data_IF_070285063909
#
_entry.id   IF_070285063909
#
_cell.length_a   1.000
_cell.length_b   1.000
_cell.length_c   1.000
_cell.angle_alpha   90.00
_cell.angle_beta   90.00
_cell.angle_gamma   90.00
#
_symmetry.space_group_name_H-M   'P 1'
#
loop_
_entity.id
_entity.type
_entity.pdbx_description
1 polymer ?
#
# COMPACT_ATOMS: atom_id res chain seq x y z
N UNK A 1 -22.59 36.59 -21.22
CA UNK A 1 -21.65 37.02 -20.05
C UNK A 1 -22.32 36.10 -19.17
N UNK A 2 -23.02 34.42 -18.86
CA UNK A 2 -23.25 34.30 -17.49
C UNK A 2 -22.43 32.58 -18.09
N UNK A 3 -22.26 32.15 -18.71
CA UNK A 3 -21.57 31.09 -18.96
C UNK A 3 -20.25 30.95 -18.15
N UNK A 4 -19.67 32.11 -18.45
CA UNK A 4 -17.75 32.53 -18.03
C UNK A 4 -17.72 32.72 -16.26
N UNK A 5 -18.72 32.94 -16.01
CA UNK A 5 -19.14 33.63 -14.19
C UNK A 5 -19.49 32.47 -13.71
N UNK A 6 -20.10 31.23 -14.22
CA UNK A 6 -20.70 29.63 -13.74
C UNK A 6 -19.24 29.10 -13.35
N UNK A 7 -18.50 29.31 -14.43
CA UNK A 7 -16.99 28.12 -15.16
C UNK A 7 -16.05 28.62 -13.52
N UNK A 8 -15.93 30.25 -14.02
CA UNK A 8 -14.74 30.53 -13.39
C UNK A 8 -15.03 30.23 -11.17
N UNK A 9 -16.14 30.28 -11.18
CA UNK A 9 -16.49 30.33 -9.72
C UNK A 9 -16.60 28.46 -9.29
N UNK A 10 -17.09 27.66 -10.62
CA UNK A 10 -16.94 26.25 -10.38
C UNK A 10 -14.98 26.23 -9.95
N UNK A 11 -14.09 26.74 -11.13
CA UNK A 11 -12.58 26.42 -11.05
C UNK A 11 -12.33 27.06 -9.41
N UNK A 12 -12.76 28.35 -8.61
CA UNK A 12 -11.95 28.73 -7.83
C UNK A 12 -12.38 27.47 -6.88
N UNK A 13 -13.82 26.95 -6.32
CA UNK A 13 -14.26 26.04 -5.72
C UNK A 13 -13.54 24.85 -5.65
N UNK A 14 -12.81 24.22 -6.71
CA UNK A 14 -12.08 22.55 -6.82
C UNK A 14 -10.95 23.27 -6.42
N UNK A 15 -10.15 24.36 -6.86
CA UNK A 15 -8.55 24.84 -6.60
C UNK A 15 -8.76 24.60 -5.01
N UNK A 16 -10.02 25.59 -4.01
CA UNK A 16 -10.04 25.38 -2.75
C UNK A 16 -10.29 23.74 -1.81
N UNK A 17 -10.89 22.95 -2.50
CA UNK A 17 -11.47 21.76 -2.14
C UNK A 17 -10.04 20.69 -2.43
N UNK A 18 -9.37 21.07 -3.44
CA UNK A 18 -7.95 19.99 -3.52
C UNK A 18 -7.07 20.28 -2.71
N UNK A 19 -6.90 21.97 -2.29
CA UNK A 19 -6.40 22.46 -0.66
C UNK A 19 -6.25 21.47 0.41
N UNK A 20 -8.00 22.45 0.79
CA UNK A 20 -8.44 21.00 1.91
C UNK A 20 -8.26 19.90 2.03
N UNK A 21 -8.23 18.66 0.88
CA UNK A 21 -8.09 17.61 1.12
C UNK A 21 -6.25 17.04 0.92
N UNK A 22 -5.20 17.79 0.38
CA UNK A 22 -4.19 17.50 0.78
C UNK A 22 -3.58 17.88 1.88
N UNK A 23 -3.93 19.60 2.88
CA UNK A 23 -4.11 19.59 4.21
C UNK A 23 -4.62 19.01 5.42
N UNK A 24 -5.90 18.13 4.91
CA UNK A 24 -6.11 16.73 5.47
C UNK A 24 -5.38 15.62 5.66
N UNK A 25 -4.72 15.04 4.63
CA UNK A 25 -3.92 14.19 4.44
C UNK A 25 -2.30 14.04 4.72
N UNK A 26 -2.25 15.66 4.69
CA UNK A 26 -1.04 15.86 5.44
C UNK A 26 -0.89 15.85 6.95
N UNK A 27 -1.84 16.59 7.41
CA UNK A 27 -2.44 16.62 8.80
C UNK A 27 -2.38 14.78 9.46
N UNK A 28 -3.18 14.37 9.20
CA UNK A 28 -3.32 12.59 9.17
C UNK A 28 -2.05 12.37 8.96
N UNK A 29 -1.10 12.29 8.21
CA UNK A 29 0.45 11.33 8.12
C UNK A 29 1.13 12.16 9.26
N UNK A 30 1.19 13.32 9.58
CA UNK A 30 1.67 13.76 10.67
C UNK A 30 1.52 13.29 12.10
N UNK A 31 -0.02 13.12 12.39
CA UNK A 31 -0.37 12.49 13.23
C UNK A 31 0.15 10.88 13.56
N UNK A 32 0.51 10.27 12.19
CA UNK A 32 0.56 8.73 12.44
C UNK A 32 2.03 8.75 12.77
N UNK A 33 2.74 9.49 11.77
CA UNK A 33 3.78 10.09 12.21
C UNK A 33 4.81 9.78 13.30
N UNK A 34 4.28 11.23 14.05
CA UNK A 34 4.19 11.19 15.27
C UNK A 34 3.97 10.17 16.74
N UNK A 35 3.11 9.60 16.80
CA UNK A 35 2.55 8.47 17.20
C UNK A 35 3.55 7.26 16.74
N UNK A 36 3.99 6.91 15.84
CA UNK A 36 4.93 6.08 15.61
C UNK A 36 6.18 6.57 16.38
N UNK A 37 7.00 7.49 16.30
CA UNK A 37 8.01 8.12 16.67
C UNK A 37 7.86 8.00 18.20
N UNK A 38 6.97 8.41 18.92
CA UNK A 38 6.49 8.39 20.17
C UNK A 38 7.23 6.90 20.57
N UNK A 39 6.24 5.45 19.92
CA UNK A 39 6.17 4.66 20.10
C UNK A 39 7.84 4.18 20.26
N UNK A 40 8.24 4.10 19.07
CA UNK A 40 9.42 3.67 18.79
C UNK A 40 10.41 4.47 19.89
N UNK A 41 10.53 5.80 20.50
CA UNK A 41 11.33 6.40 20.93
C UNK A 41 11.23 5.72 22.72
N UNK A 42 10.06 5.22 22.80
CA UNK A 42 9.10 4.65 24.53
C UNK A 42 10.05 3.49 24.26
N UNK A 43 10.14 2.59 23.61
CA UNK A 43 10.05 1.12 23.32
C UNK A 43 12.62 1.11 23.18
N UNK A 44 12.31 1.96 22.64
CA UNK A 44 14.04 2.18 22.55
C UNK A 44 14.69 3.19 24.08
N UNK A 45 14.20 3.30 24.61
CA UNK A 45 14.24 4.34 26.33
C UNK A 45 13.80 3.12 27.23
N UNK A 46 13.52 1.58 26.80
CA UNK A 46 13.35 0.51 27.56
C UNK A 46 14.21 -0.42 27.48
N UNK A 47 14.80 -0.58 26.30
CA UNK A 47 15.26 -1.75 25.34
C UNK A 47 17.09 -1.65 26.66
N UNK A 48 17.12 -0.46 26.96
CA UNK A 48 18.67 -1.18 28.03
C UNK A 48 18.53 -1.74 29.11
N UNK A 49 17.56 -2.02 29.49
CA UNK A 49 16.67 -2.90 30.85
C UNK A 49 16.22 -3.90 30.78
N UNK A 50 15.13 -4.25 29.34
CA UNK A 50 14.80 -5.94 28.94
C UNK A 50 14.39 -5.89 27.44
N UNK A 51 14.29 -6.75 27.22
CA UNK A 51 13.89 -7.14 25.74
C UNK A 51 12.59 -7.39 25.90
N UNK A 52 11.64 -6.70 25.45
CA UNK A 52 10.01 -7.12 24.98
C UNK A 52 10.20 -7.87 24.33
N UNK A 53 9.73 -8.89 24.42
CA UNK A 53 9.41 -10.32 23.89
C UNK A 53 7.50 -9.90 23.63
N UNK A 54 6.90 -9.72 24.02
CA UNK A 54 5.70 -9.79 24.21
C UNK A 54 4.43 -8.25 23.97
N UNK A 55 3.16 -8.49 23.39
CA UNK A 55 2.76 -7.40 23.33
C UNK A 55 1.83 -7.10 25.00
N UNK A 56 2.03 -8.48 25.86
CA UNK A 56 1.64 -8.31 27.06
C UNK A 56 2.68 -7.18 28.06
N UNK A 57 4.32 -7.91 27.64
CA UNK A 57 5.07 -6.86 28.47
C UNK A 57 4.96 -5.02 27.74
N UNK A 58 4.68 -4.96 26.70
CA UNK A 58 4.63 -4.00 26.49
C UNK A 58 3.48 -3.19 26.94
N UNK A 59 1.84 -3.80 26.82
CA UNK A 59 0.72 -2.97 27.85
C UNK A 59 1.51 -2.96 29.50
N UNK A 60 2.40 -3.68 30.25
CA UNK A 60 3.10 -3.58 31.35
C UNK A 60 3.74 -2.48 31.51
N UNK A 61 4.68 -2.50 30.49
CA UNK A 61 6.00 -1.36 30.32
C UNK A 61 4.95 0.43 30.23
N UNK A 62 4.03 0.42 29.19
CA UNK A 62 2.68 1.14 29.36
C UNK A 62 2.33 1.43 30.73
N UNK A 63 2.56 0.34 31.28
CA UNK A 63 1.67 0.45 33.09
C UNK A 63 2.80 1.48 33.94
N UNK A 64 4.50 1.25 33.61
CA UNK A 64 5.40 1.92 34.21
C UNK A 64 5.55 3.05 33.74
N UNK A 65 5.74 3.29 32.67
CA UNK A 65 5.92 5.03 31.91
C UNK A 65 4.20 5.70 32.80
N UNK A 66 3.25 5.27 32.35
CA UNK A 66 2.05 6.11 32.94
C UNK A 66 1.75 5.44 34.57
N UNK A 67 2.44 6.58 35.17
CA UNK A 67 2.38 6.30 36.87
C UNK A 67 0.77 6.62 37.39
N UNK A 68 -0.37 6.10 36.43
CA UNK A 68 -1.57 6.38 36.34
C UNK A 68 -2.68 4.92 36.51
N UNK A 69 -3.19 4.27 37.00
CA UNK A 69 -3.89 3.19 37.06
C UNK A 69 -4.87 3.10 35.83
N UNK A 70 -4.79 4.62 35.02
CA UNK A 70 -6.35 4.85 34.25
C UNK A 70 -5.61 4.49 32.92
N UNK A 71 -4.10 5.23 32.56
CA UNK A 71 -3.87 4.78 31.26
C UNK A 71 -3.98 3.35 30.77
N UNK A 72 -4.00 1.94 31.04
CA UNK A 72 -4.16 0.89 30.51
C UNK A 72 -5.65 0.84 30.01
N UNK A 73 -6.42 1.37 30.54
CA UNK A 73 -7.67 1.56 30.37
C UNK A 73 -8.00 2.54 29.19
N UNK A 74 -7.33 3.34 29.42
CA UNK A 74 -7.61 4.47 27.98
C UNK A 74 -7.40 4.04 26.79
N UNK A 75 -5.87 3.41 26.98
CA UNK A 75 -5.16 2.52 25.65
C UNK A 75 -5.98 1.30 25.25
N UNK A 76 -6.50 0.66 26.19
CA UNK A 76 -7.37 -0.85 25.74
C UNK A 76 -8.29 0.08 24.69
N UNK A 77 -9.37 1.11 25.33
CA UNK A 77 -10.96 2.22 24.76
C UNK A 77 -9.73 2.39 23.31
N UNK A 78 -8.78 3.00 23.21
CA UNK A 78 -8.34 3.50 21.98
C UNK A 78 -8.10 2.36 21.17
N UNK A 79 -7.53 1.20 21.20
CA UNK A 79 -7.14 -0.08 20.77
C UNK A 79 -8.03 -0.63 20.29
N UNK A 80 -8.93 -0.90 20.90
CA UNK A 80 -10.71 -1.55 20.35
C UNK A 80 -11.43 -0.36 19.76
N UNK A 81 -11.36 0.84 19.95
CA UNK A 81 -12.23 1.44 19.02
C UNK A 81 -11.71 1.82 17.48
N UNK A 82 -9.78 1.84 17.60
CA UNK A 82 -9.38 1.76 16.59
C UNK A 82 -9.46 0.17 15.66
N UNK A 83 -9.95 -0.57 16.28
CA UNK A 83 -9.97 -2.13 15.72
C UNK A 83 -11.27 -2.00 15.30
N UNK A 84 -12.48 -1.25 15.34
CA UNK A 84 -13.77 -1.44 15.23
C UNK A 84 -13.15 0.05 13.59
N UNK A 85 -12.91 0.77 14.02
CA UNK A 85 -12.65 1.12 12.50
C UNK A 85 -12.30 0.91 11.46
N UNK A 86 -10.84 -0.07 11.44
CA UNK A 86 -10.02 -0.38 10.96
C UNK A 86 -10.62 -2.08 10.10
N UNK A 87 -11.71 -2.57 10.56
CA UNK A 87 -12.66 -3.36 10.24
C UNK A 87 -13.73 -2.40 9.45
N UNK A 88 -14.54 -1.88 9.68
CA UNK A 88 -15.71 -1.04 8.71
C UNK A 88 -14.90 -0.33 7.50
N UNK A 89 -13.49 0.29 7.28
CA UNK A 89 -12.78 1.05 6.70
C UNK A 89 -12.34 0.00 5.67
N UNK A 90 -11.81 -1.88 6.03
CA UNK A 90 -11.90 -2.96 5.27
C UNK A 90 -12.93 -3.18 4.32
N UNK A 91 -14.19 -3.49 5.16
CA UNK A 91 -15.15 -3.92 4.45
C UNK A 91 -15.60 -2.86 3.13
N UNK A 92 -15.54 -1.56 3.66
CA UNK A 92 -15.96 -0.85 2.79
C UNK A 92 -15.63 -0.55 1.70
N UNK A 93 -13.57 -0.81 1.61
CA UNK A 93 -12.66 -0.94 0.72
C UNK A 93 -13.04 -1.89 -0.23
N UNK A 94 -13.09 -3.03 0.24
CA UNK A 94 -13.30 -4.45 -0.10
C UNK A 94 -14.69 -4.58 -1.29
N UNK A 95 -15.58 -3.79 -0.59
CA UNK A 95 -16.88 -3.80 -1.27
C UNK A 95 -16.44 -3.24 -2.69
N UNK A 96 -16.09 -2.16 -2.42
CA UNK A 96 -15.52 -0.42 -3.66
C UNK A 96 -15.19 -1.31 -4.89
N UNK A 97 -13.46 -2.41 -4.17
CA UNK A 97 -13.61 -3.09 -5.05
C UNK A 97 -14.20 -4.45 -5.88
N UNK A 98 -14.85 -4.90 -4.84
CA UNK A 98 -15.25 -6.31 -5.67
C UNK A 98 -16.65 -5.91 -6.92
N UNK A 99 -17.12 -4.87 -6.64
CA UNK A 99 -18.25 -4.20 -6.92
C UNK A 99 -17.59 -3.48 -8.19
N UNK A 100 -16.72 -2.89 -8.30
CA UNK A 100 -15.81 -2.39 -9.55
C UNK A 100 -14.57 -3.44 -10.38
N UNK A 101 -14.37 -4.54 -9.69
CA UNK A 101 -13.40 -5.45 -10.37
C UNK A 101 -14.33 -7.05 -10.80
N UNK A 102 -15.31 -7.46 -10.04
CA UNK A 102 -16.08 -8.32 -10.41
C UNK A 102 -17.82 -8.04 -10.51
N UNK A 103 -17.94 -7.02 -10.95
CA UNK A 103 -19.22 -6.37 -11.06
C UNK A 103 -20.60 -7.32 -10.51
N UNK A 104 -20.04 -7.84 -9.58
CA UNK A 104 -20.81 -8.91 -8.16
C UNK A 104 -21.70 -8.04 -7.14
N UNK A 105 -22.70 -7.79 -7.18
CA UNK A 105 -23.18 -6.96 -5.98
C UNK A 105 -23.65 -8.17 -4.65
N UNK A 106 -22.34 -8.24 -3.94
CA UNK A 106 -22.33 -9.30 -2.90
C UNK A 106 -23.06 -8.45 -1.43
N UNK A 107 -24.07 -8.83 -0.66
CA UNK A 107 -24.44 -8.09 0.43
C UNK A 107 -22.82 -7.57 1.63
N UNK A 108 -22.94 -6.22 1.88
CA UNK A 108 -21.89 -5.90 2.80
C UNK A 108 -21.74 -6.62 3.94
N UNK A 109 -22.89 -7.36 4.25
CA UNK A 109 -22.76 -8.49 5.70
C UNK A 109 -22.22 -9.34 4.96
N UNK A 110 -21.99 -10.05 3.88
CA UNK A 110 -21.33 -11.10 3.49
C UNK A 110 -19.96 -10.74 3.14
N UNK A 111 -19.63 -10.11 2.85
CA UNK A 111 -18.15 -9.28 2.87
C UNK A 111 -17.32 -9.36 4.26
N UNK A 112 -18.60 -8.81 5.05
CA UNK A 112 -17.80 -8.82 6.76
C UNK A 112 -17.38 -9.99 7.23
N UNK A 113 -18.53 -10.75 7.22
CA UNK A 113 -18.50 -12.32 7.71
C UNK A 113 -16.86 -13.00 6.64
N UNK A 114 -16.96 -12.66 5.64
CA UNK A 114 -16.07 -13.48 4.81
C UNK A 114 -14.61 -13.02 4.78
N UNK A 115 -14.36 -11.79 4.99
CA UNK A 115 -12.98 -10.81 5.60
C UNK A 115 -12.58 -11.72 6.99
N UNK A 116 -13.86 -11.44 7.66
CA UNK A 116 -13.20 -12.45 9.27
C UNK A 116 -13.25 -13.76 9.16
N UNK A 117 -13.75 -14.94 8.30
CA UNK A 117 -13.82 -16.27 8.61
C UNK A 117 -11.89 -16.28 8.04
N UNK A 118 -11.46 -15.33 6.64
CA UNK A 118 -10.35 -15.14 6.07
C UNK A 118 -9.41 -15.27 6.98
N UNK A 119 -9.64 -13.94 7.74
CA UNK A 119 -8.45 -13.30 8.83
C UNK A 119 -8.13 -14.02 9.80
N UNK A 120 -9.22 -14.79 10.84
CA UNK A 120 -9.05 -15.94 11.54
C UNK A 120 -8.66 -16.72 11.06
N UNK A 121 -8.98 -17.92 10.09
CA UNK A 121 -8.28 -18.89 9.58
C UNK A 121 -6.59 -18.89 10.09
N UNK A 122 -6.03 -17.91 9.51
CA UNK A 122 -4.47 -18.21 9.83
C UNK A 122 -4.04 -17.47 11.25
N UNK A 123 -4.74 -17.05 12.04
CA UNK A 123 -4.62 -17.07 13.13
C UNK A 123 -4.68 -17.57 14.30
N UNK A 124 -5.89 -18.85 13.63
CA UNK A 124 -5.81 -20.34 14.43
C UNK A 124 -5.03 -21.38 14.12
N UNK A 125 -4.71 -21.43 13.00
CA UNK A 125 -3.74 -21.92 12.29
C UNK A 125 -2.31 -21.88 13.10
N UNK A 126 -1.84 -20.31 12.78
CA UNK A 126 -0.61 -20.23 13.76
C UNK A 126 -0.99 -20.41 15.21
N UNK A 127 -1.88 -20.42 16.05
CA UNK A 127 -2.12 -20.44 17.32
C UNK A 127 -1.88 -21.96 17.68
N UNK A 128 -2.61 -22.92 16.88
CA UNK A 128 -2.34 -24.61 17.22
C UNK A 128 -1.45 -24.91 16.83
N UNK A 129 -0.38 -24.42 15.88
CA UNK A 129 0.58 -25.19 15.25
C UNK A 129 1.73 -24.85 16.46
N UNK A 130 1.99 -23.44 16.73
CA UNK A 130 2.79 -22.69 17.57
C UNK A 130 3.02 -21.81 18.73
N UNK A 131 1.53 -21.84 18.91
CA UNK A 131 0.95 -21.83 20.49
C UNK A 131 1.13 -20.06 20.70
N UNK A 132 1.38 -19.77 21.49
CA UNK A 132 1.99 -17.73 21.66
C UNK A 132 2.70 -17.54 20.61
N UNK A 133 4.14 -18.11 20.88
CA UNK A 133 5.19 -17.82 19.77
C UNK A 133 4.96 -17.51 18.45
N UNK A 134 3.87 -18.55 17.89
CA UNK A 134 3.60 -18.22 16.47
C UNK A 134 2.64 -17.04 16.20
N UNK A 135 2.11 -16.35 17.50
CA UNK A 135 0.91 -15.65 16.99
C UNK A 135 2.01 -14.55 16.80
N UNK A 136 3.49 -14.24 17.84
CA UNK A 136 3.38 -13.07 17.19
C UNK A 136 4.72 -12.83 16.34
N UNK A 137 5.19 -13.64 15.89
CA UNK A 137 5.28 -14.00 14.95
C UNK A 137 4.62 -13.86 13.34
N UNK A 138 3.46 -13.89 13.73
CA UNK A 138 2.68 -13.96 12.50
C UNK A 138 2.05 -11.94 12.72
N UNK A 139 1.63 -11.72 13.80
CA UNK A 139 1.47 -10.08 13.86
C UNK A 139 2.90 -9.61 13.17
N UNK A 140 4.40 -10.14 13.46
CA UNK A 140 5.56 -9.08 12.47
C UNK A 140 5.60 -9.40 11.40
N UNK A 141 5.25 -10.45 10.86
CA UNK A 141 5.04 -11.09 9.26
C UNK A 141 3.85 -10.46 8.30
N UNK A 142 2.64 -9.94 9.28
CA UNK A 142 1.69 -9.42 8.29
C UNK A 142 2.03 -8.23 7.68
N UNK A 143 2.46 -7.19 8.06
CA UNK A 143 3.20 -6.31 7.78
C UNK A 143 4.39 -6.58 6.81
N UNK A 144 4.99 -7.19 6.51
CA UNK A 144 6.29 -7.70 5.58
C UNK A 144 5.33 -8.34 4.27
N UNK A 145 4.37 -8.78 4.77
CA UNK A 145 3.63 -9.18 3.42
C UNK A 145 2.64 -8.82 2.89
N UNK A 146 2.63 -7.45 3.55
CA UNK A 146 1.69 -6.24 3.50
C UNK A 146 3.02 -5.70 2.19
N UNK A 147 4.21 -4.87 2.89
CA UNK A 147 4.84 -3.85 2.34
C UNK A 147 5.02 -4.86 0.81
N UNK A 148 5.45 -6.09 1.04
CA UNK A 148 5.55 -6.86 -0.57
C UNK A 148 4.79 -6.71 -1.83
N UNK A 149 3.57 -6.71 -1.50
CA UNK A 149 2.32 -6.02 -2.41
C UNK A 149 1.99 -4.78 -2.58
N UNK A 150 2.54 -3.76 -2.01
CA UNK A 150 2.46 -2.13 -2.10
C UNK A 150 2.95 -1.77 -3.25
N UNK A 151 4.36 -2.32 -4.03
CA UNK A 151 4.83 -2.41 -5.15
C UNK A 151 3.78 -1.77 -6.15
N UNK A 152 3.30 -3.28 -6.27
CA UNK A 152 2.49 -3.81 -6.88
C UNK A 152 1.11 -2.81 -7.25
N UNK A 153 0.61 -2.69 -6.19
CA UNK A 153 -0.62 -1.73 -6.13
C UNK A 153 -0.77 -0.10 -6.55
N UNK A 154 1.02 0.01 -6.30
CA UNK A 154 1.17 1.41 -6.83
C UNK A 154 0.78 1.85 -8.38
N UNK A 155 1.54 0.76 -8.89
CA UNK A 155 1.94 1.13 -10.43
C UNK A 155 0.63 1.66 -11.19
N UNK A 156 -0.82 0.64 -10.75
CA UNK A 156 -1.99 1.58 -11.52
C UNK A 156 -2.28 2.61 -11.21
N UNK A 157 -1.78 3.08 -10.11
CA UNK A 157 -3.02 4.01 -9.61
C UNK A 157 -1.53 5.36 -9.79
N UNK A 158 -0.28 5.05 -9.90
CA UNK A 158 0.77 6.22 -10.48
C UNK A 158 0.70 5.95 -11.88
N UNK A 159 0.09 5.31 -13.01
CA UNK A 159 0.01 5.03 -13.99
C UNK A 159 -1.49 6.05 -14.27
N UNK A 160 -2.46 5.96 -13.33
CA UNK A 160 -3.66 6.46 -14.06
C UNK A 160 -3.60 8.30 -13.61
N UNK A 161 -2.43 8.76 -12.58
CA UNK A 161 -2.47 9.62 -12.39
C UNK A 161 -1.09 10.57 -13.03
N UNK A 162 -0.34 9.92 -14.14
CA UNK A 162 0.98 10.45 -14.83
C UNK A 162 -0.05 10.50 -16.03
N UNK A 163 -1.58 10.01 -16.41
CA UNK A 163 -1.87 9.65 -18.00
C UNK A 163 -2.50 11.17 -17.97
N UNK A 164 -2.44 11.98 -19.09
CA UNK A 164 -2.65 13.46 -19.42
C UNK A 164 -4.38 13.11 -19.60
N UNK A 165 -4.47 11.84 -20.30
CA UNK A 165 -6.14 11.21 -20.79
C UNK A 165 -6.99 11.08 -19.83
N UNK A 166 -6.21 10.39 -18.56
CA UNK A 166 -7.50 10.84 -17.51
C UNK A 166 -7.25 11.60 -16.56
N UNK A 167 -6.50 12.59 -16.48
CA UNK A 167 -6.70 13.71 -15.40
C UNK A 167 -6.68 15.16 -16.64
N UNK A 168 -6.72 14.95 -17.72
CA UNK A 168 -7.01 16.12 -18.40
C UNK A 168 -5.92 17.44 -17.81
N UNK A 169 -6.28 18.31 -17.35
CA UNK A 169 -5.83 19.81 -16.99
C UNK A 169 -5.65 19.58 -15.73
N UNK A 170 -5.25 18.81 -14.93
CA UNK A 170 -4.89 18.59 -13.36
C UNK A 170 -3.52 17.13 -13.54
N UNK A 171 -3.41 17.32 -14.52
CA UNK A 171 -2.13 16.61 -14.95
C UNK A 171 -0.98 16.55 -13.91
N UNK A 172 -0.67 15.44 -13.16
CA UNK A 172 0.59 15.95 -12.23
C UNK A 172 1.73 16.51 -12.38
N UNK A 173 2.28 17.72 -11.47
CA UNK A 173 3.11 18.36 -12.20
C UNK A 173 4.42 17.58 -12.23
N UNK A 174 5.64 17.39 -13.40
CA UNK A 174 6.65 16.71 -13.72
C UNK A 174 7.62 16.50 -12.50
N UNK A 175 7.38 17.58 -11.64
CA UNK A 175 8.21 17.33 -9.88
C UNK A 175 7.72 15.83 -9.15
N UNK A 176 6.52 16.27 -8.77
CA UNK A 176 6.05 14.88 -8.54
C UNK A 176 5.84 13.79 -8.58
N UNK A 177 5.68 13.79 -10.40
CA UNK A 177 5.96 12.55 -11.05
C UNK A 177 7.28 12.08 -11.34
N UNK A 178 8.59 12.47 -11.19
CA UNK A 178 9.95 12.09 -10.71
C UNK A 178 10.09 11.77 -9.18
N UNK A 179 9.06 12.58 -8.38
CA UNK A 179 9.57 12.45 -6.72
C UNK A 179 8.69 10.81 -6.80
N UNK A 180 7.99 10.57 -6.84
CA UNK A 180 6.72 9.46 -7.14
C UNK A 180 7.70 8.45 -7.65
N UNK A 181 7.92 8.56 -8.83
CA UNK A 181 8.78 7.39 -9.60
C UNK A 181 9.89 7.05 -8.95
N UNK A 182 10.89 8.43 -8.05
CA UNK A 182 11.91 7.72 -7.70
C UNK A 182 11.74 6.76 -6.25
N UNK A 183 10.41 7.39 -5.42
CA UNK A 183 9.56 6.67 -4.27
C UNK A 183 9.78 5.17 -4.42
N UNK A 184 8.81 5.04 -5.86
CA UNK A 184 8.58 3.13 -6.38
C UNK A 184 9.56 2.71 -6.55
N UNK A 185 10.78 3.11 -7.12
CA UNK A 185 12.17 2.60 -7.40
C UNK A 185 12.80 2.31 -6.01
N UNK A 186 12.66 3.13 -5.30
CA UNK A 186 13.03 3.11 -4.02
C UNK A 186 12.72 1.52 -2.84
N UNK A 187 11.30 1.80 -2.85
CA UNK A 187 10.30 0.58 -2.31
C UNK A 187 10.66 -0.55 -3.13
N UNK A 188 10.52 -0.80 -4.81
CA UNK A 188 10.96 -1.63 -5.17
C UNK A 188 12.23 -2.60 -4.78
N UNK A 189 13.32 -1.36 -4.66
CA UNK A 189 14.88 -1.65 -4.24
C UNK A 189 15.13 -2.58 -3.10
N UNK A 190 14.16 -1.69 -1.97
CA UNK A 190 14.34 -2.27 -0.79
C UNK A 190 13.25 -3.44 -0.65
N UNK A 191 12.50 -3.76 -1.60
CA UNK A 191 11.82 -5.10 -1.39
C UNK A 191 12.68 -6.21 -2.21
N UNK A 192 13.41 -5.82 -2.72
CA UNK A 192 14.06 -7.20 -3.90
C UNK A 192 15.48 -7.30 -2.95
N UNK A 193 16.14 -6.34 -2.00
CA UNK A 193 17.07 -6.48 -1.36
C UNK A 193 16.44 -7.60 -0.20
N UNK A 194 15.42 -7.66 0.80
CA UNK A 194 14.34 -7.72 1.97
C UNK A 194 14.28 -9.05 0.76
N UNK A 195 14.07 -9.06 0.02
CA UNK A 195 13.78 -10.67 -0.48
C UNK A 195 14.93 -11.33 -1.10
N UNK A 196 16.16 -11.29 -1.50
CA UNK A 196 17.39 -11.35 -1.42
C UNK A 196 17.90 -12.01 0.14
N UNK A 197 17.61 -11.18 0.77
CA UNK A 197 18.16 -11.97 2.43
C UNK A 197 17.12 -13.03 2.42
N UNK A 198 15.69 -13.32 2.29
CA UNK A 198 14.83 -14.29 2.52
C UNK A 198 15.42 -15.19 1.70
N UNK A 199 15.79 -15.48 0.62
CA UNK A 199 16.35 -16.51 -0.71
C UNK A 199 17.16 -17.26 0.04
N UNK A 200 18.10 -16.77 -0.18
CA UNK A 200 19.89 -16.58 0.19
C UNK A 200 20.65 -16.43 1.48
N UNK A 201 19.85 -15.48 2.81
CA UNK A 201 20.12 -15.21 3.62
C UNK A 201 20.25 -16.58 4.57
N UNK A 202 21.79 -17.06 5.48
CA UNK A 202 21.57 -18.07 6.41
C UNK A 202 21.85 -17.28 7.96
N UNK A 203 21.09 -16.21 7.48
CA UNK A 203 20.69 -15.56 8.72
C UNK A 203 20.02 -15.95 10.20
N UNK A 204 20.65 -15.84 11.63
CA UNK A 204 19.52 -16.44 12.77
C UNK A 204 17.91 -16.33 13.11
N UNK A 205 17.68 -15.56 12.01
CA UNK A 205 16.13 -15.04 11.52
C UNK A 205 15.51 -16.19 11.01
N UNK A 206 15.87 -16.34 10.11
CA UNK A 206 15.49 -17.04 8.31
C UNK A 206 16.15 -18.85 9.06
N UNK A 207 16.53 -18.85 9.94
CA UNK A 207 16.96 -19.90 9.89
C UNK A 207 15.67 -20.69 11.74
N UNK A 208 15.66 -19.63 12.43
CA UNK A 208 14.59 -19.56 13.31
C UNK A 208 13.31 -19.67 12.86
N UNK A 209 13.24 -19.33 11.49
CA UNK A 209 11.44 -19.95 10.67
C UNK A 209 11.85 -20.89 10.15
N UNK A 210 13.06 -21.42 9.73
CA UNK A 210 13.50 -22.73 9.27
C UNK A 210 13.12 -24.04 9.90
N UNK A 211 12.96 -23.47 10.90
CA UNK A 211 12.65 -25.05 11.96
C UNK A 211 13.47 -26.08 11.73
N UNK A 212 13.91 -26.80 13.57
CA UNK A 212 14.88 -27.51 13.25
C UNK A 212 13.90 -28.89 13.32
N UNK A 213 14.06 -29.01 11.71
CA UNK A 213 13.72 -31.03 11.15
C UNK A 213 12.82 -31.85 11.53
N UNK A 214 11.83 -31.32 12.01
CA UNK A 214 10.76 -32.57 12.44
C UNK A 214 9.40 -32.41 12.20
N UNK A 215 8.66 -30.74 12.22
CA UNK A 215 7.10 -30.26 11.84
C UNK A 215 7.18 -29.12 11.16
N UNK A 216 6.10 -29.15 10.99
CA UNK A 216 5.63 -28.00 9.63
C UNK A 216 5.92 -27.06 9.73
N UNK A 217 7.20 -26.26 9.70
CA UNK A 217 7.13 -24.87 9.47
C UNK A 217 7.77 -24.60 7.64
N UNK A 218 7.84 -25.70 7.12
CA UNK A 218 8.18 -25.52 5.69
C UNK A 218 6.74 -24.58 5.12
N UNK A 219 5.79 -24.56 4.88
CA UNK A 219 4.55 -23.76 4.44
C UNK A 219 4.76 -22.51 4.40
N UNK A 220 5.03 -21.66 5.84
CA UNK A 220 5.41 -19.85 5.29
C UNK A 220 6.60 -19.52 4.80
N UNK A 221 7.44 -20.05 4.85
CA UNK A 221 8.78 -19.58 4.58
C UNK A 221 8.52 -20.00 2.67
N UNK A 222 8.29 -20.65 2.62
CA UNK A 222 7.86 -21.51 0.92
C UNK A 222 6.81 -20.15 0.54
N UNK A 223 5.58 -20.36 1.14
CA UNK A 223 4.51 -19.37 0.63
C UNK A 223 4.99 -18.28 0.24
N UNK A 224 6.12 -17.53 1.30
CA UNK A 224 6.63 -16.13 1.43
C UNK A 224 7.27 -15.74 0.78
N UNK A 225 8.59 -16.97 0.31
CA UNK A 225 9.37 -16.87 -1.16
C UNK A 225 8.28 -16.83 -2.54
N UNK A 226 7.37 -17.92 -2.31
CA UNK A 226 6.43 -17.95 -3.52
C UNK A 226 5.94 -16.33 -4.04
N UNK A 227 5.14 -15.60 -2.92
CA UNK A 227 4.77 -14.45 -2.54
C UNK A 227 5.48 -13.20 -2.89
N UNK A 228 6.65 -13.06 -2.22
CA UNK A 228 7.25 -12.18 -2.63
C UNK A 228 8.31 -12.62 -4.20
N UNK A 229 8.71 -13.29 -4.97
CA UNK A 229 8.88 -13.82 -6.29
C UNK A 229 7.78 -13.54 -7.44
N UNK A 230 6.38 -13.98 -6.81
CA UNK A 230 5.17 -13.24 -8.05
C UNK A 230 4.60 -11.81 -7.85
N UNK A 231 5.08 -11.31 -6.68
CA UNK A 231 4.92 -9.57 -6.51
C UNK A 231 5.74 -9.05 -7.01
N UNK A 232 7.49 -9.39 -7.13
CA UNK A 232 8.32 -8.47 -7.70
C UNK A 232 7.90 -9.37 -9.44
N UNK A 233 7.79 -10.13 -9.67
CA UNK A 233 7.86 -9.96 -11.33
C UNK A 233 6.45 -9.72 -11.82
N UNK A 234 5.65 -9.98 -10.84
CA UNK A 234 4.18 -8.74 -11.33
C UNK A 234 4.30 -7.36 -11.13
N UNK A 235 5.52 -6.51 -10.20
CA UNK A 235 5.83 -5.16 -10.28
C UNK A 235 6.82 -4.68 -11.30
N UNK A 236 7.67 -5.66 -11.48
CA UNK A 236 8.61 -5.59 -12.85
C UNK A 236 7.99 -5.71 -14.39
N UNK A 237 7.03 -6.84 -14.17
CA UNK A 237 5.75 -6.98 -15.42
C UNK A 237 5.15 -5.68 -15.94
N UNK A 238 4.52 -4.93 -14.52
CA UNK A 238 3.70 -3.78 -14.72
C UNK A 238 4.83 -2.35 -15.36
N UNK A 239 5.73 -2.66 -14.67
CA UNK A 239 6.92 -1.55 -14.38
C UNK A 239 7.98 -1.85 -16.01
N UNK A 240 7.92 -2.88 -16.32
CA UNK A 240 8.51 -3.26 -18.11
C UNK A 240 7.71 -2.78 -19.43
N UNK A 241 6.07 -3.29 -18.61
CA UNK A 241 5.25 -2.79 -19.54
C UNK A 241 5.27 -0.92 -19.83
N UNK A 242 5.88 -1.01 -21.58
CA UNK A 242 6.16 0.27 -21.21
C UNK A 242 4.86 0.83 -21.85
N UNK A 243 4.60 2.09 -22.10
CA UNK A 243 3.62 2.54 -22.41
C UNK A 243 3.78 2.99 -24.47
N UNK A 244 3.47 1.59 -24.62
CA UNK A 244 3.13 1.49 -26.10
C UNK A 244 1.48 2.07 -26.36
N UNK A 245 1.28 2.98 -25.97
CA UNK A 245 0.01 3.37 -26.24
C UNK A 245 0.17 4.68 -26.49
N UNK A 246 1.45 5.90 -26.31
CA UNK A 246 1.96 6.72 -26.89
C UNK A 246 2.63 7.22 -28.17
N UNK A 247 4.09 5.84 -28.60
CA UNK A 247 4.21 5.88 -29.33
C UNK A 247 3.23 5.66 -30.39
N UNK A 248 2.71 4.76 -30.86
CA UNK A 248 1.95 4.20 -31.79
C UNK A 248 0.70 5.76 -32.40
N UNK A 249 -0.09 6.35 -31.06
CA UNK A 249 -0.42 7.43 -31.39
C UNK A 249 0.18 8.69 -32.38
N UNK A 250 1.40 9.00 -31.76
CA UNK A 250 2.23 10.04 -31.82
C UNK A 250 3.02 9.70 -33.90
N UNK A 251 3.29 8.35 -33.93
CA UNK A 251 4.06 7.64 -35.06
C UNK A 251 3.00 8.08 -36.34
N UNK A 252 1.50 7.39 -35.83
CA UNK A 252 0.07 8.11 -36.57
C UNK A 252 -0.30 9.10 -36.91
N UNK A 253 -0.01 10.00 -36.42
CA UNK A 253 -0.29 11.32 -36.22
C UNK A 253 0.66 12.40 -37.14
N UNK A 254 2.14 11.72 -36.76
CA UNK A 254 3.28 12.36 -37.77
C UNK A 254 2.93 11.80 -39.23
N UNK A 255 2.40 10.64 -39.70
CA UNK A 255 2.52 9.54 -40.70
C UNK A 255 1.38 10.63 -41.56
N UNK A 256 0.10 10.74 -40.72
CA UNK A 256 -0.86 11.08 -41.43
C UNK A 256 -0.44 12.82 -41.69
N UNK A 257 -0.18 13.48 -40.92
CA UNK A 257 0.22 15.44 -41.28
C UNK A 257 1.39 15.38 -42.34
N UNK A 258 2.73 14.27 -42.35
CA UNK A 258 3.20 14.12 -43.54
C UNK A 258 3.15 13.58 -45.04
N UNK A 259 1.86 12.70 -44.44
CA UNK A 259 1.36 12.41 -46.06
C UNK A 259 0.57 13.81 -46.43
N UNK A 260 -0.09 14.73 -45.17
CA UNK A 260 -0.97 15.34 -46.23
C UNK A 260 -0.43 16.50 -46.42
N UNK A 261 0.95 16.57 -46.40
CA UNK A 261 1.89 17.24 -46.95
C UNK A 261 2.61 18.00 -48.31
N UNK A 262 2.71 16.33 -48.37
CA UNK A 262 3.28 15.70 -49.70
C UNK A 262 2.17 16.01 -50.95
N UNK A 263 0.93 15.95 -50.73
CA UNK A 263 -0.04 16.07 -51.65
C UNK A 263 -0.80 17.78 -51.38
N UNK A 264 -0.16 18.71 -52.22
CA UNK A 264 -0.76 19.24 -53.16
C UNK A 264 -0.09 20.21 -54.09
N UNK A 265 0.48 19.35 -55.68
CA UNK A 265 1.49 20.37 -56.37
C UNK A 265 1.19 20.00 -57.73
N UNK A 266 0.36 18.58 -58.13
CA UNK A 266 0.08 18.27 -59.57
C UNK A 266 -1.08 18.58 -60.38
N UNK A 267 -1.74 19.83 -59.58
CA UNK A 267 -3.43 19.95 -61.08
C UNK A 267 -3.21 20.97 -60.39
N UNK A 268 -2.17 21.96 -61.34
CA UNK A 268 -2.38 23.21 -62.48
C UNK A 268 -1.73 22.55 -63.68
N UNK A 269 -1.06 22.16 -64.10
CA UNK A 269 -0.67 21.86 -65.75
C UNK A 269 -1.05 20.86 -66.63
N UNK A 270 -2.33 21.16 -66.82
CA UNK A 270 -3.05 20.69 -68.63
C UNK A 270 -3.85 21.38 -68.99
#
# INVERSE_FOLDING_TARGET
MSYMQVQRAHVHTLGALFHDHLFSILFTFTGVFLVNYVLLSSAAAESSHNVIHTFHDAVELMNEIFTSSMAPLVLLAVLLFSSHIIALTSVIASHVVTEHFFGANLSLVAHHVLLKLLSMIPAIYSAKVAGSEGVYQLIILCPVIQAFTLPSSVIPVFRIASSSWIMGNYRVSLRVEILASLAFCLTLFINIIFAAEILFGDSDWTNSLKGNTETPVLIPHTVLILMSCASIAFALFLAVTPLKSSSREAETQELSVHSQREAPDEIQRS
#
